data_IF_027770022696
#
_entry.id   IF_027770022696
#
_cell.length_a   1.000
_cell.length_b   1.000
_cell.length_c   1.000
_cell.angle_alpha   90.00
_cell.angle_beta   90.00
_cell.angle_gamma   90.00
#
_symmetry.space_group_name_H-M   'P 1'
#
loop_
_entity.id
_entity.type
_entity.pdbx_description
1 polymer ?
#
# COMPACT_ATOMS: atom_id res chain seq x y z
N UNK A 1 18.23 -20.98 -9.79
CA UNK A 1 18.09 -20.58 -11.23
C UNK A 1 17.16 -18.68 -10.59
N UNK A 2 17.83 -17.84 -10.52
CA UNK A 2 16.99 -16.83 -10.77
C UNK A 2 16.32 -16.16 -11.76
N UNK A 3 15.02 -16.13 -11.79
CA UNK A 3 14.53 -15.75 -12.94
C UNK A 3 15.05 -14.17 -13.98
N UNK A 4 15.60 -14.77 -15.00
CA UNK A 4 16.33 -14.05 -15.82
C UNK A 4 15.31 -12.95 -16.74
N UNK A 5 13.78 -13.62 -16.81
CA UNK A 5 13.04 -12.70 -17.20
C UNK A 5 11.90 -11.79 -16.70
N UNK A 6 12.22 -11.24 -15.49
CA UNK A 6 11.73 -10.42 -14.52
C UNK A 6 11.59 -9.31 -15.46
N UNK A 7 10.22 -8.46 -16.07
CA UNK A 7 10.38 -7.67 -16.38
C UNK A 7 10.45 -6.19 -15.62
N UNK A 8 10.73 -5.29 -15.74
CA UNK A 8 10.73 -4.55 -14.73
C UNK A 8 9.41 -4.07 -14.32
N UNK A 9 9.22 -3.56 -12.70
CA UNK A 9 8.21 -3.30 -12.23
C UNK A 9 7.46 -2.06 -12.55
N UNK A 10 8.32 -0.89 -13.39
CA UNK A 10 7.81 0.19 -14.11
C UNK A 10 7.82 -0.08 -15.52
N UNK A 11 8.38 -1.06 -15.87
CA UNK A 11 8.01 -1.37 -17.56
C UNK A 11 6.37 -1.38 -18.35
N UNK A 12 5.86 -1.54 -17.30
CA UNK A 12 3.82 -2.04 -17.45
C UNK A 12 3.31 -0.82 -17.15
N UNK A 13 1.88 -0.48 -17.84
CA UNK A 13 1.45 0.91 -17.79
C UNK A 13 0.76 1.30 -16.39
N UNK A 14 0.09 0.00 -15.36
CA UNK A 14 -0.25 0.45 -14.11
C UNK A 14 1.42 0.77 -13.45
N UNK A 15 2.64 -0.17 -14.02
CA UNK A 15 4.02 0.76 -13.00
C UNK A 15 4.06 1.63 -13.79
N UNK A 16 4.11 2.35 -14.83
CA UNK A 16 4.23 3.48 -14.86
C UNK A 16 3.81 4.72 -14.48
N UNK A 17 2.13 4.23 -14.28
CA UNK A 17 1.31 5.36 -13.62
C UNK A 17 1.97 5.35 -11.81
N UNK A 18 2.15 3.84 -11.20
CA UNK A 18 2.56 3.70 -10.01
C UNK A 18 3.64 4.88 -9.62
N UNK A 19 4.70 4.82 -10.48
CA UNK A 19 6.00 5.36 -10.69
C UNK A 19 5.58 6.65 -10.29
N UNK A 20 4.89 7.71 -11.39
CA UNK A 20 4.67 8.67 -11.21
C UNK A 20 4.22 9.05 -10.05
N UNK A 21 3.18 8.58 -9.71
CA UNK A 21 2.21 8.65 -8.38
C UNK A 21 2.12 8.56 -7.22
N UNK A 22 3.87 8.47 -7.10
CA UNK A 22 4.57 7.78 -6.22
C UNK A 22 5.81 8.86 -6.21
N UNK A 23 6.21 9.62 -6.87
CA UNK A 23 7.45 10.37 -7.56
C UNK A 23 7.27 11.70 -6.18
N UNK A 24 8.29 11.72 -5.44
CA UNK A 24 8.93 12.71 -4.66
C UNK A 24 8.63 14.00 -4.66
N UNK A 25 9.12 14.63 -6.48
CA UNK A 25 9.20 15.39 -6.93
C UNK A 25 7.57 16.45 -6.91
N UNK A 26 6.99 15.64 -6.84
CA UNK A 26 5.59 16.34 -6.99
C UNK A 26 4.95 17.51 -5.65
N UNK A 27 4.63 17.94 -5.98
CA UNK A 27 3.82 19.13 -5.11
C UNK A 27 2.92 18.54 -4.32
N UNK A 28 1.76 17.81 -4.70
CA UNK A 28 0.81 17.57 -4.16
C UNK A 28 0.26 16.17 -4.62
N UNK A 29 -0.52 15.18 -3.99
CA UNK A 29 -1.14 14.07 -4.15
C UNK A 29 -1.73 14.29 -5.71
N UNK A 30 -1.64 13.10 -6.72
CA UNK A 30 -2.39 13.21 -7.53
C UNK A 30 -3.14 12.04 -7.80
N UNK A 31 -4.48 12.26 -7.40
CA UNK A 31 -5.37 12.08 -7.19
C UNK A 31 -6.15 11.27 -8.02
N UNK A 32 -6.19 12.27 -9.80
CA UNK A 32 -6.73 11.50 -10.83
C UNK A 32 -5.42 10.53 -10.94
N UNK A 33 -4.31 10.59 -10.85
CA UNK A 33 -3.21 9.39 -11.34
C UNK A 33 -3.49 7.88 -10.41
N UNK A 34 -3.70 8.69 -9.14
CA UNK A 34 -4.39 7.28 -8.36
C UNK A 34 -6.08 6.31 -8.53
N UNK A 35 -6.56 6.73 -9.34
CA UNK A 35 -8.02 6.89 -9.02
C UNK A 35 -7.75 6.20 -10.80
N UNK A 36 -6.82 6.41 -11.75
CA UNK A 36 -6.67 5.69 -12.26
C UNK A 36 -6.04 4.51 -12.90
N UNK A 37 -5.08 4.24 -12.14
CA UNK A 37 -4.34 3.41 -11.38
C UNK A 37 -5.41 1.76 -11.05
N UNK A 38 -6.37 2.80 -9.89
CA UNK A 38 -7.70 2.28 -9.39
C UNK A 38 -8.58 1.49 -10.67
N UNK A 39 -8.42 2.15 -11.92
CA UNK A 39 -9.22 1.73 -13.07
C UNK A 39 -8.44 0.67 -13.78
N UNK A 40 -7.06 0.87 -13.82
CA UNK A 40 -6.61 -0.36 -14.78
C UNK A 40 -5.98 -1.48 -13.96
N UNK A 41 -6.00 -1.42 -12.36
CA UNK A 41 -6.09 -2.96 -11.86
C UNK A 41 -7.30 -3.43 -11.77
N UNK A 42 -8.53 -2.87 -11.66
CA UNK A 42 -9.80 -3.27 -11.88
C UNK A 42 -10.26 -3.93 -13.21
N UNK A 43 -9.43 -3.32 -14.47
CA UNK A 43 -10.26 -3.72 -16.09
C UNK A 43 -9.23 -4.26 -16.40
N UNK A 44 -8.10 -4.85 -15.73
CA UNK A 44 -6.80 -5.74 -16.43
C UNK A 44 -6.85 -6.78 -16.03
N UNK A 45 -5.99 -7.89 -16.55
CA UNK A 45 -5.77 -9.43 -15.79
C UNK A 45 -5.14 -9.50 -15.05
N UNK A 46 -3.81 -8.63 -15.24
CA UNK A 46 -2.43 -8.68 -14.95
C UNK A 46 -2.33 -7.49 -13.78
N UNK A 47 -3.22 -6.24 -14.24
CA UNK A 47 -2.97 -5.11 -13.33
C UNK A 47 -2.75 -5.06 -11.85
N UNK A 48 -3.58 -6.24 -10.82
CA UNK A 48 -3.11 -6.82 -9.24
C UNK A 48 -1.93 -6.87 -9.02
N UNK A 49 -1.57 -7.84 -9.98
CA UNK A 49 -0.01 -8.67 -9.85
C UNK A 49 1.05 -7.73 -10.26
N UNK A 50 0.87 -6.32 -11.49
CA UNK A 50 1.94 -5.41 -11.61
C UNK A 50 1.34 -4.29 -11.16
N UNK A 51 0.73 -4.23 -10.73
CA UNK A 51 0.86 -2.85 -8.99
C UNK A 51 1.23 -3.11 -8.32
N UNK A 52 0.75 -4.32 -7.07
CA UNK A 52 1.84 -4.56 -6.44
C UNK A 52 3.21 -4.80 -6.51
N UNK A 53 3.57 -5.55 -7.78
CA UNK A 53 5.11 -5.11 -8.05
C UNK A 53 5.94 -3.94 -8.22
N UNK A 54 5.17 -2.72 -8.72
CA UNK A 54 5.51 -1.18 -8.51
C UNK A 54 5.40 -0.57 -7.31
N UNK A 55 4.32 -1.36 -6.54
CA UNK A 55 4.31 -0.74 -4.89
C UNK A 55 5.49 -1.31 -4.45
N UNK A 56 5.68 -2.54 -4.36
CA UNK A 56 6.63 -3.13 -3.82
C UNK A 56 7.91 -2.47 -3.65
N UNK A 57 8.31 -2.33 -5.28
CA UNK A 57 9.55 -1.45 -5.52
C UNK A 57 9.49 -0.32 -5.53
N UNK A 58 8.72 0.62 -5.07
CA UNK A 58 9.11 1.77 -4.38
C UNK A 58 8.65 1.61 -3.13
N UNK A 59 7.98 1.04 -2.24
CA UNK A 59 8.29 0.57 -0.74
C UNK A 59 10.04 0.06 -0.49
N UNK A 60 10.43 -0.44 -1.56
CA UNK A 60 11.81 -0.98 -0.94
C UNK A 60 12.47 -0.45 -1.30
N UNK A 61 12.57 0.57 -2.06
CA UNK A 61 13.50 1.47 -2.70
C UNK A 61 13.60 2.76 -2.23
N UNK A 62 12.44 2.93 -1.61
CA UNK A 62 12.31 4.34 -0.70
C UNK A 62 12.88 4.50 0.87
N UNK A 63 12.22 3.21 1.81
CA UNK A 63 12.30 3.11 2.79
C UNK A 63 13.52 3.66 3.46
N UNK A 64 13.89 4.49 4.14
CA UNK A 64 14.51 5.16 5.16
C UNK A 64 15.37 6.07 4.04
N UNK A 65 15.08 6.59 2.86
CA UNK A 65 15.86 7.37 2.25
C UNK A 65 14.75 8.44 1.70
N UNK A 66 13.53 8.45 1.31
CA UNK A 66 12.46 9.04 0.44
C UNK A 66 11.28 8.82 1.49
N UNK A 67 10.85 9.49 2.47
CA UNK A 67 9.80 9.56 3.19
C UNK A 67 8.38 9.98 2.34
N UNK A 68 8.41 10.81 1.46
CA UNK A 68 7.69 11.74 0.92
C UNK A 68 6.91 10.57 -0.64
N UNK A 69 8.23 9.86 -0.98
CA UNK A 69 7.87 8.72 -1.92
C UNK A 69 6.68 7.32 -0.77
N UNK A 70 7.22 7.38 0.30
CA UNK A 70 7.08 6.19 0.75
C UNK A 70 5.44 6.56 1.49
N UNK A 71 4.76 7.93 2.13
CA UNK A 71 3.75 8.25 1.88
C UNK A 71 2.72 8.33 0.59
N UNK A 72 3.27 8.84 -0.35
CA UNK A 72 2.58 8.55 -1.67
C UNK A 72 2.40 6.97 -1.76
N UNK A 73 3.39 6.68 -1.76
CA UNK A 73 3.02 4.73 -1.97
C UNK A 73 1.92 4.27 -0.88
N UNK A 74 2.15 4.57 0.23
CA UNK A 74 1.21 4.48 1.58
C UNK A 74 -0.95 4.99 0.49
N UNK A 75 -0.97 5.83 0.55
CA UNK A 75 -2.11 6.32 -0.20
C UNK A 75 -2.10 5.82 -1.16
N UNK A 76 -1.40 5.53 -2.27
CA UNK A 76 -2.21 4.79 -3.47
C UNK A 76 -2.29 3.08 -3.10
N UNK A 77 -1.52 2.50 -1.79
CA UNK A 77 -2.35 1.30 -1.51
C UNK A 77 -3.35 1.23 -1.05
N UNK A 78 -3.28 2.32 0.04
CA UNK A 78 -4.79 2.60 0.84
C UNK A 78 -6.15 2.76 -0.74
N UNK A 79 -5.70 3.85 -0.79
CA UNK A 79 -7.23 3.46 -2.28
C UNK A 79 -6.95 2.46 -3.33
N UNK A 80 -6.47 1.83 -3.33
CA UNK A 80 -6.40 0.90 -4.07
C UNK A 80 -7.31 -0.38 -3.22
N UNK A 81 -7.10 -0.82 -2.00
CA UNK A 81 -7.43 -1.29 -1.04
C UNK A 81 -8.85 -1.07 -1.45
N UNK A 82 -9.21 0.08 -1.12
CA UNK A 82 -11.03 0.89 -1.01
C UNK A 82 -11.51 0.64 -2.22
N UNK A 83 -10.96 0.77 -3.43
CA UNK A 83 -11.49 0.92 -4.81
C UNK A 83 -11.04 -0.58 -5.67
N UNK A 84 -10.37 -1.33 -5.22
CA UNK A 84 -10.13 -2.70 -6.30
C UNK A 84 -10.54 -3.93 -5.10
N UNK A 85 -10.98 -5.19 -6.44
CA UNK A 85 -11.74 -6.07 -5.90
C UNK A 85 -10.63 -7.51 -5.10
N UNK A 86 -11.37 -8.10 -4.94
CA UNK A 86 -10.71 -9.49 -4.38
C UNK A 86 -9.03 -9.98 -4.65
N UNK A 87 -9.23 -9.60 -6.19
CA UNK A 87 -8.01 -9.80 -6.86
C UNK A 87 -6.69 -9.14 -6.41
N UNK A 88 -6.95 -8.58 -6.39
CA UNK A 88 -6.37 -6.76 -5.74
C UNK A 88 -5.54 -7.49 -4.00
N UNK A 89 -7.22 -7.47 -3.15
CA UNK A 89 -6.54 -8.09 -1.88
C UNK A 89 -5.70 -9.07 -1.60
N UNK A 90 -6.22 -10.08 -2.61
CA UNK A 90 -5.52 -11.16 -2.53
C UNK A 90 -3.76 -11.42 -2.77
N UNK A 91 -3.43 -10.12 -3.05
CA UNK A 91 -1.96 -9.73 -3.67
C UNK A 91 -1.84 -9.32 -1.97
N UNK A 92 -2.36 -8.67 -1.46
CA UNK A 92 -1.79 -7.89 -0.66
C UNK A 92 -1.68 -8.86 1.06
N UNK A 93 -2.73 -9.50 0.44
CA UNK A 93 -2.29 -10.71 1.82
C UNK A 93 -1.38 -11.48 1.31
N UNK A 94 -0.72 -11.49 0.53
CA UNK A 94 0.35 -12.02 0.25
C UNK A 94 1.27 -12.10 1.49
N UNK A 95 2.26 -13.23 1.96
CA UNK A 95 2.92 -13.20 2.79
C UNK A 95 4.26 -12.58 2.66
N UNK A 96 4.74 -12.09 1.15
CA UNK A 96 5.97 -11.56 0.72
C UNK A 96 5.65 -9.98 0.80
N UNK A 97 4.57 -9.78 0.57
CA UNK A 97 4.12 -8.61 0.74
C UNK A 97 3.91 -7.88 1.84
N UNK A 98 3.03 -8.64 2.99
CA UNK A 98 3.32 -8.41 4.62
C UNK A 98 4.90 -8.29 4.69
N UNK A 99 5.64 -8.98 4.56
CA UNK A 99 6.55 -8.67 5.01
C UNK A 99 7.35 -8.09 4.81
N UNK A 100 7.48 -7.42 2.99
CA UNK A 100 7.92 -5.88 2.85
C UNK A 100 7.37 -4.46 3.10
N UNK A 101 5.78 -4.95 3.44
CA UNK A 101 5.40 -3.78 4.07
C UNK A 101 5.71 -3.49 5.87
N UNK A 102 6.22 -4.60 6.49
CA UNK A 102 6.11 -4.54 7.44
C UNK A 102 7.84 -3.99 7.66
N UNK A 103 8.50 -4.31 6.99
CA UNK A 103 10.07 -4.04 6.90
C UNK A 103 9.84 -1.92 6.99
N UNK A 104 8.90 -1.60 6.82
CA UNK A 104 8.70 -0.18 6.71
C UNK A 104 8.75 0.33 7.99
N UNK A 105 8.83 -0.55 9.17
CA UNK A 105 8.76 -0.18 10.54
C UNK A 105 10.52 -0.64 11.30
N UNK A 106 10.84 -1.25 10.35
CA UNK A 106 12.25 -1.48 10.89
C UNK A 106 13.08 -0.71 11.24
N UNK A 107 13.77 -0.58 12.39
CA UNK A 107 14.88 0.40 12.81
C UNK A 107 15.55 1.05 12.15
N UNK A 108 16.51 0.15 11.33
CA UNK A 108 17.26 1.08 9.99
C UNK A 108 16.79 2.10 9.48
N UNK A 109 15.39 1.65 9.05
CA UNK A 109 14.55 2.68 8.54
C UNK A 109 13.79 4.52 9.05
N UNK A 110 14.42 4.05 10.10
CA UNK A 110 14.02 5.26 11.48
C UNK A 110 12.10 5.82 11.00
N UNK A 111 11.62 5.48 10.82
CA UNK A 111 10.22 5.57 10.32
C UNK A 111 9.72 6.65 11.57
N UNK A 112 9.31 7.84 11.24
CA UNK A 112 8.42 8.84 12.02
C UNK A 112 7.26 7.88 12.67
N UNK A 113 6.82 8.55 13.70
CA UNK A 113 5.64 8.46 14.63
C UNK A 113 4.43 8.18 13.40
N UNK A 114 4.21 8.85 12.98
CA UNK A 114 3.22 9.48 12.14
C UNK A 114 3.25 8.45 10.68
N UNK A 115 4.44 7.53 10.20
CA UNK A 115 4.45 6.58 9.51
C UNK A 115 4.14 5.07 10.32
N UNK A 116 4.53 5.15 11.28
CA UNK A 116 4.38 4.10 11.64
C UNK A 116 3.09 3.62 12.38
N UNK A 117 2.51 4.83 12.46
CA UNK A 117 0.73 4.58 12.91
C UNK A 117 0.00 4.88 11.54
N UNK A 118 0.66 5.27 10.64
CA UNK A 118 -0.20 4.45 9.37
C UNK A 118 -0.30 3.76 8.97
N UNK A 119 0.77 2.59 8.79
CA UNK A 119 1.09 1.33 8.55
C UNK A 119 0.86 0.50 9.36
N UNK A 120 0.50 0.60 10.86
CA UNK A 120 -0.36 -0.26 11.36
C UNK A 120 -1.87 -0.02 11.41
N UNK A 121 -1.99 0.85 11.42
CA UNK A 121 -3.64 1.40 11.16
C UNK A 121 -4.04 0.68 10.26
N UNK A 122 -3.56 0.82 8.89
CA UNK A 122 -3.59 0.02 7.80
C UNK A 122 -3.67 -1.46 8.01
N UNK A 123 -2.71 -2.04 8.36
CA UNK A 123 -2.45 -3.45 8.81
C UNK A 123 -3.99 -3.85 9.74
N UNK A 124 -4.50 -3.35 10.77
CA UNK A 124 -5.46 -3.26 11.76
C UNK A 124 -6.77 -3.21 10.84
N UNK A 125 -7.14 -2.05 9.72
CA UNK A 125 -7.94 -1.96 9.02
C UNK A 125 -8.11 -3.47 7.59
N UNK A 126 -7.44 -3.96 7.91
CA UNK A 126 -7.22 -4.87 6.52
C UNK A 126 -7.68 -6.76 7.35
N UNK A 127 -7.30 -6.36 8.80
CA UNK A 127 -7.60 -7.52 9.06
C UNK A 127 -9.23 -7.36 9.62
N UNK A 128 -9.59 -6.22 10.53
CA UNK A 128 -11.04 -5.73 9.84
C UNK A 128 -12.00 -5.73 9.16
N UNK A 129 -11.46 -5.81 8.11
CA UNK A 129 -12.21 -6.06 6.42
C UNK A 129 -12.26 -7.89 6.21
N UNK A 130 -13.77 -7.91 5.88
CA UNK A 130 -14.02 -9.29 5.37
C UNK A 130 -13.73 -9.42 3.77
N UNK A 131 -12.34 -9.76 4.28
CA UNK A 131 -11.61 -10.48 2.67
C UNK A 131 -11.53 -11.58 2.94
N UNK A 132 -12.64 -12.54 1.26
CA UNK A 132 -12.32 -13.59 1.29
C UNK A 132 -11.25 -13.70 0.13
N UNK A 133 -10.63 -13.90 0.95
CA UNK A 133 -8.93 -14.38 -0.11
C UNK A 133 -7.92 -15.33 0.81
N UNK A 134 -7.01 -16.29 0.16
CA UNK A 134 -6.66 -17.19 0.53
C UNK A 134 -5.74 -16.79 1.91
N UNK A 135 -4.91 -15.38 1.42
CA UNK A 135 -3.84 -14.96 2.41
C UNK A 135 -4.84 -14.29 3.85
N UNK A 136 -6.05 -14.24 4.21
CA UNK A 136 -6.39 -13.75 4.95
C UNK A 136 -6.12 -13.82 6.56
N UNK A 137 -6.00 -15.34 6.66
CA UNK A 137 -5.72 -16.14 8.31
C UNK A 137 -4.33 -15.79 8.40
N UNK A 138 -3.35 -15.86 7.36
CA UNK A 138 -2.08 -15.23 7.41
C UNK A 138 -1.70 -14.03 7.85
N UNK A 139 -2.72 -12.93 7.66
CA UNK A 139 -2.94 -11.69 7.90
C UNK A 139 -3.21 -11.30 9.49
N UNK A 140 -4.33 -12.69 9.66
CA UNK A 140 -4.47 -12.34 11.24
C UNK A 140 -3.44 -12.41 11.99
N UNK A 141 -2.76 -13.56 11.31
CA UNK A 141 -1.79 -14.16 12.06
C UNK A 141 -0.53 -13.34 12.51
N UNK A 142 -0.16 -12.62 11.56
CA UNK A 142 1.04 -11.44 11.74
C UNK A 142 0.00 -10.36 12.36
N UNK A 143 -1.01 -9.94 12.33
CA UNK A 143 -1.33 -8.82 13.63
C UNK A 143 -1.26 -9.36 14.62
N UNK A 144 -1.61 -10.65 15.06
CA UNK A 144 -1.92 -10.97 16.00
C UNK A 144 -1.06 -11.55 16.88
N UNK A 145 0.38 -12.06 16.11
CA UNK A 145 1.52 -11.86 16.90
C UNK A 145 2.10 -10.14 17.10
N UNK A 146 2.30 -9.86 16.03
CA UNK A 146 2.13 -8.13 16.67
C UNK A 146 1.87 -7.63 17.96
N UNK A 147 0.75 -7.80 18.12
CA UNK A 147 -0.38 -7.79 19.59
C UNK A 147 0.63 -8.72 20.42
N UNK A 148 0.65 -9.85 20.47
CA UNK A 148 1.37 -10.36 21.57
C UNK A 148 2.85 -9.68 21.59
N UNK A 149 3.16 -9.81 20.74
CA UNK A 149 4.79 -8.45 21.17
C UNK A 149 5.26 -7.15 21.70
N UNK A 150 3.69 -7.05 21.94
CA UNK A 150 3.30 -5.57 22.87
C UNK A 150 3.02 -4.64 21.58
N UNK A 151 2.69 -4.54 20.34
CA UNK A 151 2.91 -3.28 19.42
C UNK A 151 1.44 -3.42 19.56
N UNK A 152 1.28 -1.57 19.95
CA UNK A 152 0.07 -1.26 19.79
C UNK A 152 -0.03 -0.91 18.86
N UNK A 153 -1.57 -0.82 18.47
CA UNK A 153 -2.15 -0.38 16.93
C UNK A 153 -3.12 1.05 17.42
N UNK A 154 -2.91 2.19 16.50
CA UNK A 154 -3.62 3.21 16.48
C UNK A 154 -5.41 2.52 16.53
N UNK A 155 -5.87 3.45 17.10
CA UNK A 155 -7.68 2.93 17.50
C UNK A 155 -8.58 4.41 16.57
N UNK A 156 -8.03 5.27 16.01
CA UNK A 156 -8.21 6.35 15.21
C UNK A 156 -7.45 6.31 13.83
N UNK A 157 -8.04 6.73 12.84
CA UNK A 157 -6.84 6.91 11.16
C UNK A 157 -6.05 8.23 12.03
N UNK A 158 -4.87 8.06 11.43
CA UNK A 158 -3.92 9.08 11.37
C UNK A 158 -4.65 10.47 10.90
N UNK A 159 -4.12 11.59 11.56
CA UNK A 159 -4.63 12.92 11.06
C UNK A 159 -4.68 13.08 9.50
N UNK A 160 -3.64 12.52 9.46
CA UNK A 160 -2.73 13.30 7.54
C UNK A 160 -3.97 12.20 6.82
N UNK A 161 -4.71 10.78 7.44
CA UNK A 161 -5.77 9.62 6.86
C UNK A 161 -6.94 10.64 6.46
N UNK A 162 -7.30 11.44 7.40
CA UNK A 162 -8.51 11.93 7.77
C UNK A 162 -8.75 13.10 6.26
N UNK A 163 -7.42 13.94 6.38
CA UNK A 163 -7.52 15.03 5.38
C UNK A 163 -7.85 14.37 3.79
N UNK A 164 -7.50 13.59 3.66
CA UNK A 164 -8.36 12.73 2.00
C UNK A 164 -9.30 12.13 2.32
N UNK A 165 -10.19 11.91 3.41
CA UNK A 165 -11.46 11.43 3.29
C UNK A 165 -12.33 12.34 3.18
N UNK A 166 -12.41 13.14 3.49
CA UNK A 166 -13.18 14.79 3.35
C UNK A 166 -13.02 15.76 1.52
N UNK A 167 -11.95 15.68 1.42
CA UNK A 167 -11.60 16.02 0.32
C UNK A 167 -12.72 15.04 -0.81
N UNK A 168 -12.70 14.13 -1.00
CA UNK A 168 -13.55 12.91 -1.83
C UNK A 168 -14.76 12.88 -1.64
N UNK A 169 -15.53 13.09 -0.40
CA UNK A 169 -16.92 13.25 -0.76
C UNK A 169 -17.85 14.68 -1.36
N UNK A 170 -16.99 15.56 -1.46
CA UNK A 170 -16.92 17.09 -1.67
C UNK A 170 -17.38 17.14 -3.23
N UNK A 171 -16.62 16.08 -3.82
CA UNK A 171 -16.44 16.22 -5.60
C UNK A 171 -17.71 15.35 -6.46
N UNK A 172 -18.67 14.42 -5.40
CA UNK A 172 -19.53 13.83 -5.99
C UNK A 172 -20.89 14.47 -6.32
N UNK A 173 -21.01 15.65 -6.95
CA UNK A 173 -22.30 16.52 -6.59
C UNK A 173 -21.67 16.40 -8.08
#
# INVERSE_FOLDING_TARGET
MHNLFSTHPYSTTVGILTERATDSGQCSEDWSLILEICDVINETDSGPKEAVRAIRKRLNSSAGKDNVSIWYTLLLLDACVRNCGRRFHSQIANKDFLHDFLKLLAPKNEPSQELQNRVLYMLKCWVELNWNVPGKKDLEKVYTTLRQKGIQFPQSPPTSFVRNTILNVSTSK
#
